data_IF_810461955669
#
_entry.id   IF_810461955669
#
_cell.length_a   1.000
_cell.length_b   1.000
_cell.length_c   1.000
_cell.angle_alpha   90.00
_cell.angle_beta   90.00
_cell.angle_gamma   90.00
#
_symmetry.space_group_name_H-M   'P 1'
#
loop_
_entity.id
_entity.type
_entity.pdbx_description
1 polymer ?
#
# COMPACT_ATOMS: atom_id res chain seq x y z
N UNK A 1 -16.32 2.30 5.03
CA UNK A 1 -15.39 1.84 5.02
C UNK A 1 -15.12 0.49 4.54
N UNK A 2 -14.08 0.11 3.94
CA UNK A 2 -13.69 -1.07 3.22
C UNK A 2 -12.59 -2.13 3.92
N UNK A 3 -12.47 -3.22 4.12
CA UNK A 3 -11.61 -4.13 4.72
C UNK A 3 -11.05 -4.09 3.32
N UNK A 4 -9.35 -4.36 3.49
CA UNK A 4 -9.11 -4.78 1.78
C UNK A 4 -7.68 -5.21 2.18
N UNK A 5 -7.63 -6.88 1.36
CA UNK A 5 -6.78 -7.39 1.51
C UNK A 5 -5.61 -7.83 0.36
N UNK A 6 -4.57 -7.23 0.18
CA UNK A 6 -3.85 -7.43 -0.56
C UNK A 6 -2.47 -8.17 -0.17
N UNK A 7 -1.85 -9.13 -1.14
CA UNK A 7 -0.67 -10.23 -0.77
C UNK A 7 0.50 -9.33 -0.66
N UNK A 8 1.65 -8.91 0.13
CA UNK A 8 3.19 -8.02 -0.28
C UNK A 8 4.00 -8.78 -1.08
N UNK A 9 4.11 -8.26 -2.00
CA UNK A 9 5.31 -9.12 -3.10
C UNK A 9 6.28 -9.24 -1.90
N UNK A 10 6.78 -7.72 -1.06
CA UNK A 10 8.29 -8.65 -0.31
C UNK A 10 7.89 -9.24 0.47
N UNK A 11 7.02 -9.45 1.83
CA UNK A 11 6.61 -10.45 2.51
C UNK A 11 6.32 -11.45 2.73
N UNK A 12 5.81 -11.40 1.57
CA UNK A 12 5.26 -12.64 0.96
C UNK A 12 3.63 -12.94 1.81
N UNK A 13 3.33 -11.94 2.69
CA UNK A 13 2.09 -12.46 4.05
C UNK A 13 0.93 -11.60 2.90
N UNK A 14 -0.27 -11.65 3.21
CA UNK A 14 -1.19 -11.13 3.17
C UNK A 14 -2.09 -10.29 4.19
N UNK A 15 -1.78 -8.63 3.68
CA UNK A 15 -1.83 -7.89 4.59
C UNK A 15 -3.97 -7.20 4.91
N UNK A 16 -4.07 -7.04 5.64
CA UNK A 16 -5.47 -6.49 5.44
C UNK A 16 -5.53 -4.85 5.52
N UNK A 17 -6.17 -3.76 5.08
CA UNK A 17 -5.79 -2.36 5.88
C UNK A 17 -7.73 -1.89 5.56
N UNK A 18 -7.83 -1.22 6.83
CA UNK A 18 -9.23 -0.69 6.73
C UNK A 18 -9.62 0.73 6.14
N UNK A 19 -9.96 0.70 4.69
CA UNK A 19 -9.78 2.47 4.44
C UNK A 19 -11.05 2.60 3.74
N UNK A 20 -10.80 3.71 3.82
CA UNK A 20 -11.99 5.08 3.59
C UNK A 20 -12.27 4.82 1.85
N UNK A 21 -13.31 3.83 2.22
CA UNK A 21 -13.61 3.85 0.87
C UNK A 21 -14.67 3.16 0.36
N UNK A 22 -15.50 3.22 -0.24
CA UNK A 22 -17.00 2.70 -0.52
C UNK A 22 -16.68 1.66 -1.69
N UNK A 23 -18.03 0.70 -2.04
CA UNK A 23 -17.60 -0.34 -2.62
C UNK A 23 -17.91 0.20 -4.08
N UNK A 24 -18.65 1.45 -4.65
CA UNK A 24 -18.43 2.02 -5.64
C UNK A 24 -17.34 2.74 -5.67
N UNK A 25 -16.95 3.64 -4.74
CA UNK A 25 -15.16 3.69 -5.36
C UNK A 25 -14.26 2.66 -5.83
N UNK A 26 -14.22 1.50 -5.17
CA UNK A 26 -13.58 0.29 -5.62
C UNK A 26 -14.15 -0.02 -7.00
N UNK A 27 -14.97 0.19 -7.02
CA UNK A 27 -15.37 -0.64 -8.33
C UNK A 27 -15.02 0.48 -9.15
N UNK A 28 -15.02 1.67 -9.17
CA UNK A 28 -15.04 2.47 -10.30
C UNK A 28 -13.35 2.41 -10.75
N UNK A 29 -12.60 2.08 -9.94
CA UNK A 29 -10.83 1.92 -9.67
C UNK A 29 -11.05 0.31 -10.42
N UNK A 30 -11.68 -0.65 -10.23
CA UNK A 30 -11.30 -1.77 -10.69
C UNK A 30 -11.63 -1.52 -12.39
N UNK A 31 -12.49 -0.98 -12.57
CA UNK A 31 -13.03 -0.06 -14.02
C UNK A 31 -12.21 0.45 -14.96
N UNK A 32 -10.96 0.76 -14.13
CA UNK A 32 -10.25 1.66 -15.13
C UNK A 32 -9.82 2.82 -14.49
N UNK A 33 -11.08 3.52 -13.53
CA UNK A 33 -10.59 4.97 -13.07
C UNK A 33 -9.29 5.17 -12.04
N UNK A 34 -8.26 6.76 -12.41
CA UNK A 34 -7.27 6.69 -11.93
C UNK A 34 -7.83 6.81 -10.31
N UNK A 35 -6.77 5.63 -9.54
CA UNK A 35 -7.06 5.64 -8.26
C UNK A 35 -7.16 7.10 -7.18
N UNK A 36 -6.53 8.16 -7.38
CA UNK A 36 -6.65 9.40 -7.40
C UNK A 36 -7.54 9.83 -7.34
N UNK A 37 -8.52 9.75 -8.54
CA UNK A 37 -10.14 9.68 -8.62
C UNK A 37 -11.03 9.14 -8.41
N UNK A 38 -10.81 7.78 -7.66
CA UNK A 38 -11.77 6.91 -7.71
C UNK A 38 -11.91 7.04 -6.37
N UNK A 39 -10.64 6.81 -5.39
CA UNK A 39 -10.69 7.25 -4.09
C UNK A 39 -10.00 8.53 -3.10
N UNK A 40 -10.46 9.54 -3.61
CA UNK A 40 -9.68 10.68 -3.21
C UNK A 40 -9.49 10.95 -1.59
N UNK A 41 -10.14 10.84 -0.78
CA UNK A 41 -9.68 10.44 0.29
C UNK A 41 -8.78 9.35 1.07
N UNK A 42 -8.22 8.84 0.45
CA UNK A 42 -6.65 8.09 0.95
C UNK A 42 -5.37 9.06 0.47
N UNK A 43 -4.31 8.36 1.41
CA UNK A 43 -3.62 9.36 1.75
C UNK A 43 -2.26 8.74 0.50
N UNK A 44 -0.73 8.88 0.17
CA UNK A 44 -0.19 8.09 -0.39
C UNK A 44 -0.34 6.96 -0.19
N UNK A 45 -0.18 6.33 1.39
CA UNK A 45 0.78 4.81 1.54
C UNK A 45 -0.35 4.18 1.56
N UNK A 46 -1.81 4.75 1.60
CA UNK A 46 -2.96 3.71 1.34
C UNK A 46 -3.19 3.43 -0.15
N UNK A 47 -2.92 4.27 -1.27
CA UNK A 47 -3.07 3.98 -2.33
C UNK A 47 -1.88 3.10 -2.90
N UNK A 48 -0.43 3.24 -2.12
CA UNK A 48 0.40 2.81 -2.38
C UNK A 48 -0.20 0.79 -2.17
N UNK A 49 -0.40 0.68 -1.02
CA UNK A 49 -0.72 -0.42 -0.50
C UNK A 49 -2.00 -0.85 -1.28
N UNK A 50 -2.96 -0.21 -2.14
CA UNK A 50 -3.68 -0.92 -2.74
C UNK A 50 -3.31 -1.14 -4.34
N UNK A 51 -1.90 -0.27 -4.62
CA UNK A 51 -1.86 -0.82 -6.22
C UNK A 51 -0.51 -2.05 -6.12
N UNK A 52 0.04 -2.21 -4.99
CA UNK A 52 1.19 -2.55 -4.78
C UNK A 52 1.31 -4.07 -3.84
N UNK A 53 0.23 -3.90 -2.52
CA UNK A 53 0.29 -4.30 -1.45
C UNK A 53 1.22 -4.02 -0.44
N UNK A 54 1.96 -3.29 -0.82
CA UNK A 54 3.18 -2.73 0.28
C UNK A 54 2.76 -2.06 1.32
N UNK A 55 3.13 -2.38 2.68
CA UNK A 55 2.91 -1.73 3.84
C UNK A 55 3.78 -0.79 4.08
N UNK A 56 3.88 0.37 5.41
CA UNK A 56 5.21 1.07 5.48
C UNK A 56 5.98 0.33 6.46
N UNK A 57 5.51 -0.58 7.19
CA UNK A 57 6.48 -1.82 7.60
C UNK A 57 7.31 -2.37 6.60
N UNK A 58 6.94 -2.37 5.02
CA UNK A 58 7.51 -3.45 4.08
C UNK A 58 8.26 -2.46 3.56
N UNK A 59 7.91 -1.03 3.36
CA UNK A 59 8.99 -0.36 2.56
C UNK A 59 10.24 0.18 3.89
N UNK A 60 9.53 0.41 5.23
CA UNK A 60 11.00 0.12 6.20
C UNK A 60 11.72 -0.75 6.37
N UNK A 61 11.16 -2.16 5.59
CA UNK A 61 12.09 -3.57 5.81
C UNK A 61 13.16 -3.12 4.43
N UNK A 62 12.65 -2.63 3.24
CA UNK A 62 13.20 -2.66 2.24
C UNK A 62 14.35 -1.72 2.25
N UNK A 63 14.34 -0.66 3.01
CA UNK A 63 14.69 0.52 2.66
C UNK A 63 16.12 0.55 4.05
N UNK A 64 15.93 -0.68 5.14
CA UNK A 64 16.52 -0.35 6.29
C UNK A 64 18.04 -0.95 5.93
N UNK A 65 17.94 -2.03 5.10
CA UNK A 65 19.31 -2.93 4.88
C UNK A 65 20.40 -1.90 4.29
N UNK A 66 19.74 -0.73 3.30
CA UNK A 66 20.60 0.05 2.45
C UNK A 66 21.39 1.05 3.86
N UNK A 67 20.07 1.42 4.63
CA UNK A 67 20.43 2.25 6.02
C UNK A 67 21.57 1.90 6.97
N UNK A 68 21.49 0.48 7.06
CA UNK A 68 22.60 -0.56 8.32
C UNK A 68 23.75 -0.26 7.80
N UNK A 69 24.16 -0.31 6.29
CA UNK A 69 25.04 -0.69 5.32
C UNK A 69 26.06 0.34 5.35
N UNK A 70 25.20 1.80 5.40
CA UNK A 70 25.91 2.79 5.37
C UNK A 70 26.29 3.37 7.05
N UNK A 71 25.47 2.66 7.92
CA UNK A 71 26.16 2.65 9.44
C UNK A 71 27.30 1.87 9.42
N UNK A 72 27.47 0.70 8.98
CA UNK A 72 28.58 -0.07 9.38
C UNK A 72 30.13 0.63 8.51
N UNK A 73 29.44 1.01 7.31
CA UNK A 73 30.65 1.52 6.71
C UNK A 73 31.18 2.44 7.23
N UNK A 74 30.41 3.34 8.08
CA UNK A 74 30.64 4.75 8.67
C UNK A 74 31.09 4.73 9.95
#
# INVERSE_FOLDING_TARGET
>A
MMDIKRRSPWSKKTNTMRLDVTEDEYNAWMGGMLIQEAMPRLNSAEREFLKTGLTNTDWFDMFKDDFVEEMDNG
#
